data_IF_776630379167
#
_entry.id   IF_776630379167
#
_cell.length_a   1.000
_cell.length_b   1.000
_cell.length_c   1.000
_cell.angle_alpha   90.00
_cell.angle_beta   90.00
_cell.angle_gamma   90.00
#
_symmetry.space_group_name_H-M   'P 1'
#
loop_
_entity.id
_entity.type
_entity.pdbx_description
1 polymer ?
#
# COMPACT_ATOMS: atom_id res chain seq x y z
N UNK A 1 -21.23 -13.36 3.81
CA UNK A 1 -21.04 -12.92 1.99
C UNK A 1 -19.70 -11.99 2.23
N UNK A 2 -19.01 -12.39 1.17
CA UNK A 2 -17.41 -11.41 0.52
C UNK A 2 -17.79 -10.33 0.45
N UNK A 3 -17.29 -9.03 0.60
CA UNK A 3 -17.03 -7.54 0.65
C UNK A 3 -15.85 -6.92 0.63
N UNK A 4 -15.84 -6.03 -0.62
CA UNK A 4 -14.58 -5.58 -0.55
C UNK A 4 -14.06 -4.66 0.57
N UNK A 5 -12.91 -4.58 0.79
CA UNK A 5 -12.29 -3.55 2.15
C UNK A 5 -12.37 -2.22 1.68
N UNK A 6 -13.66 -1.60 2.68
CA UNK A 6 -13.80 0.15 1.89
C UNK A 6 -12.62 1.04 1.80
N UNK A 7 -11.37 0.10 3.04
CA UNK A 7 -10.47 1.08 3.30
C UNK A 7 -9.05 0.46 2.86
N UNK A 8 -7.95 1.16 2.37
CA UNK A 8 -6.52 0.65 3.02
C UNK A 8 -5.90 1.42 3.60
N UNK A 9 -4.99 0.95 3.42
CA UNK A 9 -3.20 1.73 4.32
C UNK A 9 -2.36 1.88 3.43
N UNK A 10 -1.30 2.55 3.64
CA UNK A 10 -0.01 2.69 3.28
C UNK A 10 1.06 1.94 4.42
N UNK A 11 1.86 1.18 3.51
CA UNK A 11 2.79 0.94 4.84
C UNK A 11 4.37 1.77 4.23
N UNK A 12 5.39 1.34 5.63
CA UNK A 12 6.55 2.56 5.73
C UNK A 12 6.76 2.94 6.89
N UNK A 13 6.39 2.14 8.20
CA UNK A 13 6.65 2.66 9.53
C UNK A 13 7.45 2.31 10.05
N UNK A 14 8.69 2.51 9.46
CA UNK A 14 9.91 2.85 10.47
C UNK A 14 9.85 3.27 11.55
N UNK A 15 9.54 2.92 12.66
CA UNK A 15 8.62 3.64 14.33
C UNK A 15 7.91 4.12 13.96
N UNK A 16 8.21 5.25 14.78
CA UNK A 16 6.75 6.54 15.26
C UNK A 16 6.19 6.81 13.90
N UNK A 17 5.66 6.52 12.96
CA UNK A 17 4.77 6.89 12.03
C UNK A 17 5.43 7.51 10.70
N UNK A 18 6.72 6.77 10.75
CA UNK A 18 7.28 7.62 9.15
C UNK A 18 7.12 6.86 8.03
N UNK A 19 6.69 7.62 6.80
CA UNK A 19 6.34 6.68 5.98
C UNK A 19 8.09 6.36 4.95
N UNK A 20 8.25 5.36 4.50
CA UNK A 20 9.38 5.22 3.65
C UNK A 20 9.38 5.45 2.70
N UNK A 21 10.05 6.65 1.62
CA UNK A 21 9.90 7.04 0.54
C UNK A 21 10.09 6.18 -0.42
N UNK A 22 11.78 5.14 -0.20
CA UNK A 22 12.23 4.03 -0.98
C UNK A 22 11.70 2.84 -0.75
N UNK A 23 10.74 1.96 -0.46
CA UNK A 23 10.12 1.08 0.30
C UNK A 23 9.67 0.49 -1.43
N UNK A 24 9.74 -0.92 -1.82
CA UNK A 24 8.97 -2.38 -2.43
C UNK A 24 8.83 -3.27 -1.29
N UNK A 25 7.55 -3.24 -1.21
CA UNK A 25 6.63 -4.74 -0.74
C UNK A 25 6.89 -5.44 -2.10
N UNK A 26 6.66 -6.92 -1.08
CA UNK A 26 6.32 -8.24 -2.34
C UNK A 26 5.42 -8.81 -1.66
N UNK A 27 4.15 -9.96 -2.51
CA UNK A 27 3.23 -10.47 -1.85
C UNK A 27 3.29 -12.22 -2.63
N UNK A 28 3.43 -13.17 -1.85
CA UNK A 28 3.22 -14.33 -2.45
C UNK A 28 2.29 -14.92 -1.78
N UNK A 29 1.85 -16.12 -2.37
CA UNK A 29 0.98 -16.95 -1.52
C UNK A 29 1.51 -18.83 -2.17
N UNK A 30 1.34 -19.61 -0.60
CA UNK A 30 1.67 -20.75 -0.45
C UNK A 30 0.57 -21.92 -1.22
N UNK A 31 -0.77 -21.04 -1.52
CA UNK A 31 -1.80 -21.73 -1.82
C UNK A 31 -2.23 -20.77 -3.17
N UNK A 32 -3.36 -21.47 -4.10
CA UNK A 32 -3.96 -20.67 -4.67
C UNK A 32 -4.81 -20.18 -3.94
N UNK A 33 -4.76 -18.37 -4.48
CA UNK A 33 -5.87 -18.03 -4.03
C UNK A 33 -6.90 -17.19 -4.94
N UNK A 34 -8.04 -18.00 -4.91
CA UNK A 34 -8.92 -17.47 -5.72
C UNK A 34 -9.92 -16.54 -5.39
N UNK A 35 -11.05 -15.55 -5.96
CA UNK A 35 -11.65 -14.29 -5.52
C UNK A 35 -12.58 -14.93 -4.00
N UNK A 36 -12.34 -14.01 -3.22
CA UNK A 36 -13.40 -14.25 -1.92
C UNK A 36 -12.33 -14.96 -1.07
N UNK A 37 -11.12 -15.38 -1.33
CA UNK A 37 -10.55 -16.13 -0.72
C UNK A 37 -9.58 -15.89 0.81
N UNK A 38 -9.99 -14.62 0.76
CA UNK A 38 -8.28 -13.15 1.29
C UNK A 38 -7.74 -12.48 0.89
N UNK A 39 -7.61 -12.55 -0.32
CA UNK A 39 -6.43 -11.98 -0.86
C UNK A 39 -5.94 -10.76 -0.62
N UNK A 40 -4.81 -10.58 -1.01
CA UNK A 40 -4.64 -8.95 -1.02
C UNK A 40 -4.57 -8.06 -1.95
N UNK A 41 -5.73 -7.18 -1.24
CA UNK A 41 -6.25 -5.99 -1.90
C UNK A 41 -5.62 -4.78 -2.28
N UNK A 42 -5.80 -4.13 -3.24
CA UNK A 42 -4.80 -3.23 -3.77
C UNK A 42 -5.79 -1.62 -4.29
N UNK A 43 -5.37 -0.39 -4.13
CA UNK A 43 -5.90 0.51 -5.00
C UNK A 43 -5.10 0.84 -6.19
N UNK A 44 -5.03 0.62 -7.30
CA UNK A 44 -4.41 0.86 -8.83
C UNK A 44 -4.57 2.81 -8.62
N UNK A 45 -3.15 2.73 -8.93
CA UNK A 45 -2.69 3.88 -9.34
C UNK A 45 -2.67 4.58 -8.10
N UNK A 46 -2.98 4.44 -6.67
CA UNK A 46 -2.91 5.08 -5.36
C UNK A 46 -1.73 5.53 -4.68
N UNK A 47 -0.44 5.07 -5.67
CA UNK A 47 0.66 5.58 -5.11
C UNK A 47 0.78 6.91 -5.43
N UNK A 48 0.13 7.57 -7.07
CA UNK A 48 0.88 8.22 -7.49
C UNK A 48 -0.24 9.38 -6.68
N UNK A 49 -1.32 9.22 -6.22
CA UNK A 49 -1.77 9.92 -4.95
C UNK A 49 -1.32 10.49 -4.09
N UNK A 50 -0.83 8.85 -3.58
CA UNK A 50 -0.10 9.67 -1.73
C UNK A 50 1.37 10.28 -2.21
N UNK A 51 2.11 9.84 -3.76
CA UNK A 51 3.35 10.81 -3.94
C UNK A 51 2.94 12.26 -4.29
N UNK A 52 1.62 12.67 -4.56
CA UNK A 52 1.43 13.68 -4.72
C UNK A 52 1.26 15.08 -3.69
N UNK A 53 0.37 14.06 -2.72
CA UNK A 53 -0.19 14.46 -1.41
C UNK A 53 1.19 14.44 -0.34
N UNK A 54 2.24 14.06 -0.52
CA UNK A 54 3.54 13.70 0.34
C UNK A 54 4.50 15.06 -0.37
N UNK A 55 4.45 15.06 -1.75
CA UNK A 55 5.04 16.43 -2.46
C UNK A 55 4.49 17.71 -1.85
N UNK A 56 3.15 17.91 -1.63
CA UNK A 56 2.65 18.99 -1.35
C UNK A 56 2.59 19.12 0.27
N UNK A 57 2.86 18.17 0.91
CA UNK A 57 2.65 18.28 2.62
C UNK A 57 4.01 17.53 2.97
N UNK A 58 5.49 17.96 2.69
CA UNK A 58 6.32 17.11 3.36
C UNK A 58 6.54 16.89 4.37
N UNK A 59 6.18 17.77 5.94
CA UNK A 59 6.44 16.84 7.19
C UNK A 59 5.60 15.86 7.80
N UNK A 60 4.21 15.81 6.51
CA UNK A 60 3.37 14.48 6.88
C UNK A 60 3.57 13.14 6.76
N UNK A 61 4.88 13.27 5.88
CA UNK A 61 5.80 12.07 6.16
C UNK A 61 6.57 11.91 6.99
N UNK A 62 6.94 12.50 8.19
CA UNK A 62 7.57 11.65 9.37
C UNK A 62 5.96 12.01 10.48
N UNK A 63 5.17 12.46 10.38
CA UNK A 63 3.95 12.81 11.29
C UNK A 63 2.91 10.94 11.68
N UNK A 64 2.29 11.32 12.12
CA UNK A 64 1.11 10.45 12.19
C UNK A 64 -0.20 10.63 11.35
N UNK A 65 -0.47 9.70 10.80
CA UNK A 65 -1.17 10.24 9.40
C UNK A 65 -2.74 10.25 10.22
N UNK A 66 -3.39 9.47 11.64
CA UNK A 66 -4.02 9.96 12.27
C UNK A 66 -4.44 11.11 12.79
N UNK A 67 -3.39 11.90 13.01
CA UNK A 67 -3.60 13.61 13.30
C UNK A 67 -3.70 14.46 11.83
N UNK A 68 -3.78 13.77 10.68
CA UNK A 68 -3.90 14.83 9.65
C UNK A 68 -5.54 15.13 9.82
N UNK A 69 -6.28 16.36 9.08
CA UNK A 69 -7.54 16.05 8.57
C UNK A 69 -8.08 15.14 7.56
N UNK A 70 -6.87 14.58 7.01
CA UNK A 70 -7.85 14.06 5.67
C UNK A 70 -7.93 12.74 6.32
N UNK A 71 -7.63 12.23 7.60
CA UNK A 71 -7.79 10.88 8.30
C UNK A 71 -9.20 11.51 8.89
N UNK A 72 -10.43 10.10 8.61
CA UNK A 72 -11.42 10.04 9.18
C UNK A 72 -11.53 8.33 9.26
N UNK A 73 -13.05 7.68 9.72
CA UNK A 73 -13.35 6.74 10.17
C UNK A 73 -12.83 5.96 8.98
N UNK A 74 -13.05 5.85 7.68
CA UNK A 74 -12.59 4.99 6.48
C UNK A 74 -11.20 5.41 6.74
N UNK A 75 -10.17 5.40 7.43
CA UNK A 75 -8.78 5.36 6.87
C UNK A 75 -8.41 6.72 6.84
N UNK A 76 -7.14 6.89 5.91
CA UNK A 76 -7.15 8.19 5.07
C UNK A 76 -7.80 8.60 3.48
N UNK A 77 -9.02 9.49 3.69
CA UNK A 77 -9.99 9.69 3.11
C UNK A 77 -9.38 10.19 1.90
N UNK A 78 -8.14 10.25 1.04
CA UNK A 78 -7.54 10.67 -0.33
C UNK A 78 -7.58 9.42 -1.14
N UNK A 79 -7.81 8.07 0.12
CA UNK A 79 -8.15 6.67 -1.09
C UNK A 79 -9.63 6.85 -1.78
N UNK A 80 -10.41 7.19 -0.91
CA UNK A 80 -11.43 6.92 -0.90
C UNK A 80 -12.54 7.57 -1.59
N UNK A 81 -12.20 8.63 -2.18
CA UNK A 81 -13.76 9.48 -2.70
C UNK A 81 -12.72 9.51 -4.33
N UNK A 82 -11.22 9.91 -4.17
CA UNK A 82 -10.89 9.96 -5.61
C UNK A 82 -9.61 8.98 -5.56
N UNK A 83 -9.73 7.91 -5.53
CA UNK A 83 -9.19 6.42 -5.89
C UNK A 83 -9.20 6.28 -7.59
N UNK A 84 -8.27 6.46 -8.43
CA UNK A 84 -8.28 6.44 -9.91
C UNK A 84 -9.41 5.35 -10.31
N UNK A 85 -9.06 4.11 -9.17
CA UNK A 85 -9.75 2.96 -10.16
C UNK A 85 -10.22 2.18 -8.20
N UNK A 86 -11.52 1.41 -8.65
CA UNK A 86 -11.93 0.86 -7.41
C UNK A 86 -10.40 -0.37 -7.38
N UNK A 87 -10.38 -0.93 -6.11
CA UNK A 87 -9.87 -1.84 -5.83
C UNK A 87 -10.08 -2.72 -6.35
N UNK A 88 -8.77 -3.77 -6.49
CA UNK A 88 -8.63 -5.18 -6.98
C UNK A 88 -7.85 -6.02 -6.35
N UNK A 89 -8.80 -7.40 -5.98
CA UNK A 89 -7.73 -8.76 -5.40
C UNK A 89 -6.67 -9.00 -6.41
N UNK A 90 -5.61 -9.19 -5.51
CA UNK A 90 -4.50 -9.99 -5.80
C UNK A 90 -4.59 -11.65 -6.15
N UNK A 91 -5.59 -12.00 -7.17
CA UNK A 91 -6.09 -13.00 -7.13
C UNK A 91 -4.89 -14.01 -7.97
N UNK A 92 -4.05 -14.99 -7.41
CA UNK A 92 -2.64 -15.74 -7.81
C UNK A 92 -2.58 -17.15 -7.73
N UNK A 93 -2.18 -18.01 -8.69
CA UNK A 93 -1.47 -19.10 -8.17
C UNK A 93 -0.40 -19.06 -7.11
N UNK A 94 -0.44 -20.10 -5.98
CA UNK A 94 0.95 -20.66 -5.16
C UNK A 94 1.90 -20.19 -6.01
N UNK A 95 2.86 -19.25 -5.36
CA UNK A 95 4.46 -18.94 -5.80
C UNK A 95 4.37 -17.87 -6.86
N UNK A 96 2.86 -17.39 -7.78
CA UNK A 96 3.24 -15.77 -8.26
C UNK A 96 3.26 -15.16 -6.75
N UNK A 97 3.73 -13.58 -7.38
CA UNK A 97 4.71 -12.63 -6.85
C UNK A 97 3.80 -11.03 -7.23
N UNK A 98 3.10 -10.48 -6.14
CA UNK A 98 3.52 -9.16 -6.40
C UNK A 98 4.55 -8.52 -5.55
N UNK A 99 5.09 -7.29 -6.60
CA UNK A 99 6.15 -6.06 -6.22
C UNK A 99 4.88 -4.96 -6.58
N UNK A 100 5.21 -4.53 -5.40
CA UNK A 100 4.34 -2.98 -5.14
C UNK A 100 5.18 -1.85 -4.39
N UNK A 101 4.96 -0.24 -4.77
CA UNK A 101 5.49 0.43 -4.24
C UNK A 101 5.11 0.67 -2.89
N UNK A 102 5.33 1.34 -2.20
CA UNK A 102 5.96 1.42 -0.51
C UNK A 102 4.28 2.44 -0.17
N UNK A 103 3.99 3.01 -1.45
CA UNK A 103 2.58 3.74 -0.80
C UNK A 103 1.32 3.90 -2.31
N UNK A 104 1.67 2.09 -2.40
CA UNK A 104 0.19 2.00 -3.01
C UNK A 104 -0.53 1.15 -1.33
N UNK A 105 -1.84 1.79 -1.77
CA UNK A 105 -2.81 2.04 -0.93
C UNK A 105 -3.28 0.15 -0.77
N UNK A 106 -3.75 -0.59 0.60
CA UNK A 106 -3.57 -1.82 0.44
C UNK A 106 -4.29 -2.36 1.41
N UNK A 107 -4.73 -3.27 1.31
CA UNK A 107 -5.77 -3.85 2.64
C UNK A 107 -5.46 -5.61 2.36
N UNK A 108 -5.95 -6.36 3.28
CA UNK A 108 -6.44 -7.71 3.74
C UNK A 108 -7.90 -7.69 3.36
N UNK A 109 -8.31 -8.75 2.52
CA UNK A 109 -9.58 -9.51 2.56
C UNK A 109 -9.80 -10.24 3.42
N UNK A 110 -11.48 -10.25 3.52
CA UNK A 110 -11.87 -11.45 4.32
C UNK A 110 -12.02 -12.94 3.63
N UNK A 111 -11.66 -14.11 4.07
CA UNK A 111 -11.81 -15.27 3.77
C UNK A 111 -13.01 -16.12 3.74
N UNK A 112 -13.57 -15.71 2.30
CA UNK A 112 -15.01 -16.89 3.20
C UNK A 112 -14.91 -18.40 1.91
N UNK A 113 -14.00 -18.79 1.05
CA UNK A 113 -13.73 -20.16 0.73
C UNK A 113 -13.18 -21.07 1.51
N UNK A 114 -13.17 -22.57 1.49
CA UNK A 114 -12.67 -23.41 2.57
C UNK A 114 -10.82 -23.00 2.38
N UNK A 115 -10.21 -22.99 1.46
CA UNK A 115 -8.40 -23.05 1.55
C UNK A 115 -8.24 -21.94 2.34
N UNK A 116 -7.67 -22.20 3.21
CA UNK A 116 -7.35 -20.54 3.76
C UNK A 116 -5.91 -20.35 2.83
N UNK A 117 -5.99 -19.07 3.34
CA UNK A 117 -4.85 -18.00 2.80
C UNK A 117 -3.51 -18.07 3.60
N UNK A 118 -2.37 -18.34 3.13
CA UNK A 118 -1.35 -18.29 3.43
C UNK A 118 -0.19 -17.39 2.78
N UNK A 119 0.25 -16.61 3.61
CA UNK A 119 0.66 -15.25 2.38
C UNK A 119 1.88 -15.03 2.76
N UNK A 120 3.00 -14.70 2.13
CA UNK A 120 4.48 -13.88 2.35
C UNK A 120 4.53 -12.66 2.47
N UNK A 121 4.55 -11.70 3.11
CA UNK A 121 4.72 -10.24 2.90
C UNK A 121 6.27 -9.95 3.70
N UNK A 122 6.94 -9.34 2.70
CA UNK A 122 8.19 -8.83 2.70
C UNK A 122 8.26 -7.43 2.25
N UNK A 123 9.24 -7.02 2.71
CA UNK A 123 9.16 -5.01 2.50
C UNK A 123 10.61 -4.65 2.67
N UNK A 124 11.35 -4.06 1.34
CA UNK A 124 12.88 -3.45 1.83
C UNK A 124 12.87 -2.24 1.87
N UNK A 125 13.34 -1.57 2.46
CA UNK A 125 13.16 0.19 2.62
C UNK A 125 15.38 0.19 1.85
N UNK A 126 15.40 1.13 1.19
CA UNK A 126 16.95 1.40 0.59
C UNK A 126 17.29 2.27 1.73
N UNK A 127 18.58 1.52 2.13
CA UNK A 127 19.64 2.80 2.91
C UNK A 127 19.57 4.17 2.93
N UNK A 128 18.87 4.95 1.89
CA UNK A 128 19.17 6.00 1.66
C UNK A 128 17.77 6.91 1.51
N UNK A 129 16.88 5.77 2.40
CA UNK A 129 15.44 6.39 2.45
C UNK A 129 15.39 7.73 3.27
N UNK A 130 16.29 7.44 4.07
CA UNK A 130 16.17 8.89 5.51
C UNK A 130 16.80 10.40 4.66
N UNK A 131 17.42 9.87 3.54
CA UNK A 131 18.28 11.12 2.90
C UNK A 131 16.86 11.87 1.69
N UNK A 132 16.20 10.58 1.44
CA UNK A 132 15.34 10.88 0.38
C UNK A 132 13.67 11.29 0.85
N UNK A 133 13.33 11.73 1.92
CA UNK A 133 12.25 11.98 2.56
C UNK A 133 12.49 13.53 2.66
N UNK A 134 13.20 14.16 2.46
CA UNK A 134 13.41 15.81 2.65
C UNK A 134 13.36 16.20 1.07
N UNK A 135 13.40 15.72 0.33
CA UNK A 135 13.66 15.84 -1.09
C UNK A 135 12.70 15.05 -2.21
N UNK A 136 11.39 14.87 -2.08
CA UNK A 136 10.48 13.73 -2.60
C UNK A 136 10.69 14.16 -4.07
N UNK A 137 11.12 13.49 -4.73
CA UNK A 137 11.20 13.25 -6.35
C UNK A 137 9.92 13.97 -6.76
N UNK A 138 10.38 14.35 -8.20
CA UNK A 138 9.32 15.14 -8.99
C UNK A 138 8.44 13.58 -9.21
N UNK A 139 9.34 12.75 -9.93
CA UNK A 139 8.42 11.26 -10.42
C UNK A 139 9.07 10.32 -9.42
N UNK A 140 7.68 9.51 -8.92
CA UNK A 140 7.51 8.36 -7.91
C UNK A 140 8.58 7.25 -8.32
N UNK A 141 8.86 7.01 -9.37
CA UNK A 141 9.74 5.77 -9.85
C UNK A 141 11.28 5.97 -10.14
N UNK A 142 11.46 7.78 -9.58
CA UNK A 142 12.93 8.18 -9.92
C UNK A 142 13.80 7.40 -9.37
N UNK A 143 13.93 6.57 -8.32
CA UNK A 143 14.52 5.84 -7.39
C UNK A 143 14.68 4.16 -8.47
N UNK A 144 13.49 3.79 -9.12
CA UNK A 144 13.52 2.55 -9.18
C UNK A 144 13.69 2.12 -10.42
N UNK A 145 15.01 1.63 -11.05
CA UNK A 145 15.67 0.71 -12.09
C UNK A 145 14.93 -0.23 -12.62
N UNK A 146 13.39 0.31 -13.24
CA UNK A 146 12.05 0.03 -14.46
C UNK A 146 12.26 0.62 -15.64
#
# INVERSE_FOLDING_TARGET
TWAMPASGHLDGYPGEGCQAVLMVGATTYLYDVEPGGGAYVYWPSSHHIAHRYFRQYPDRIEGTFRETPEWDERGWGIFSDDGPEPPREFVARAGDLILWHGWLCHSGSTNVNATPRVGFFARWVHEDDAGVRRSIPADPWHHWAI
#
